data_IF_141619447768
#
_entry.id   IF_141619447768
#
_cell.length_a   1.000
_cell.length_b   1.000
_cell.length_c   1.000
_cell.angle_alpha   90.00
_cell.angle_beta   90.00
_cell.angle_gamma   90.00
#
_symmetry.space_group_name_H-M   'P 1'
#
loop_
_entity.id
_entity.type
_entity.pdbx_description
1 polymer ?
#
# COMPACT_ATOMS: atom_id res chain seq x y z
N UNK A 1 59.84 -11.14 9.79
CA UNK A 1 59.04 -10.13 9.60
C UNK A 1 58.11 -10.26 10.82
N UNK A 2 58.53 -8.98 11.74
CA UNK A 2 58.11 -9.15 13.05
C UNK A 2 56.76 -7.74 13.06
N UNK A 3 55.25 -8.09 13.46
CA UNK A 3 54.21 -6.98 13.42
C UNK A 3 54.48 -7.05 14.39
N UNK A 4 54.59 -6.02 14.85
CA UNK A 4 54.15 -5.20 16.64
C UNK A 4 52.48 -4.91 16.79
N UNK A 5 52.37 -5.57 18.28
CA UNK A 5 50.85 -5.19 18.93
C UNK A 5 51.49 -3.79 19.64
N UNK A 6 50.06 -3.50 19.26
CA UNK A 6 49.91 -1.67 19.98
C UNK A 6 48.92 -1.70 20.40
N UNK A 7 49.36 -1.29 21.90
CA UNK A 7 48.30 -1.03 23.04
C UNK A 7 47.48 -0.58 23.50
N UNK A 8 46.51 -0.55 24.01
CA UNK A 8 44.99 0.16 24.40
C UNK A 8 45.42 1.69 25.53
N UNK A 9 45.80 2.50 24.64
CA UNK A 9 45.50 4.17 25.22
C UNK A 9 44.00 4.02 26.24
N UNK A 10 45.31 4.66 27.33
CA UNK A 10 44.02 5.02 28.69
C UNK A 10 43.34 6.39 28.75
N UNK A 11 42.01 6.92 28.77
CA UNK A 11 40.97 7.55 28.23
C UNK A 11 41.48 9.34 29.22
N UNK A 12 41.71 9.78 28.39
CA UNK A 12 42.45 11.14 28.77
C UNK A 12 41.52 11.72 29.16
N UNK A 13 41.55 12.47 30.30
CA UNK A 13 40.82 13.48 31.17
C UNK A 13 40.50 14.38 29.63
N UNK A 14 38.57 14.83 29.80
CA UNK A 14 37.82 15.39 28.87
C UNK A 14 37.62 16.78 29.10
N UNK A 15 38.11 17.14 28.71
CA UNK A 15 37.76 19.43 28.99
C UNK A 15 36.62 19.19 29.91
N UNK A 16 36.61 20.21 30.25
CA UNK A 16 35.37 20.96 31.35
C UNK A 16 34.40 20.97 30.41
N UNK A 17 34.43 22.13 29.48
CA UNK A 17 33.60 22.41 28.56
C UNK A 17 32.61 21.41 27.70
N UNK A 18 33.64 20.33 27.64
CA UNK A 18 32.76 18.89 26.95
C UNK A 18 31.77 18.49 27.80
N UNK A 19 32.70 18.64 29.04
CA UNK A 19 31.20 17.89 30.07
C UNK A 19 30.31 18.59 30.64
N UNK A 20 30.46 20.46 30.51
CA UNK A 20 28.99 21.12 30.84
C UNK A 20 27.80 21.00 29.51
N UNK A 21 28.65 21.17 27.94
CA UNK A 21 27.97 20.38 26.84
C UNK A 21 27.13 18.96 26.96
N UNK A 22 27.48 18.18 27.40
CA UNK A 22 26.93 17.13 27.69
C UNK A 22 25.78 16.68 28.76
N UNK A 23 26.10 17.97 29.88
CA UNK A 23 25.54 17.95 30.72
C UNK A 23 24.19 18.70 30.28
N UNK A 24 24.17 20.11 29.36
CA UNK A 24 23.57 20.93 29.07
C UNK A 24 22.35 19.98 28.21
N UNK A 25 22.74 18.64 27.55
CA UNK A 25 22.40 17.92 26.37
C UNK A 25 21.54 17.38 27.23
N UNK A 26 21.82 16.60 28.02
CA UNK A 26 20.88 15.12 28.82
C UNK A 26 19.53 16.16 29.42
N UNK A 27 20.05 17.61 30.30
CA UNK A 27 19.61 18.78 30.61
C UNK A 27 17.80 18.82 29.88
N UNK A 28 18.25 19.32 28.65
CA UNK A 28 17.19 19.26 27.97
C UNK A 28 16.52 18.11 27.16
N UNK A 29 16.73 16.72 26.72
CA UNK A 29 16.38 15.71 26.55
C UNK A 29 15.45 15.21 28.01
N UNK A 30 15.87 15.57 28.92
CA UNK A 30 15.12 15.37 30.58
C UNK A 30 13.98 16.20 30.47
N UNK A 31 14.31 17.25 29.74
CA UNK A 31 12.84 18.75 30.19
C UNK A 31 13.30 19.33 31.23
N UNK A 32 14.22 19.24 32.04
CA UNK A 32 14.57 19.55 33.49
C UNK A 32 15.00 21.38 33.70
N UNK A 33 14.90 22.36 32.28
CA UNK A 33 15.33 23.43 32.36
C UNK A 33 13.85 23.88 32.02
N UNK A 34 13.65 24.75 33.49
CA UNK A 34 12.63 25.80 34.17
C UNK A 34 12.07 26.39 33.17
N UNK A 35 10.97 26.48 32.71
CA UNK A 35 10.39 27.83 31.77
C UNK A 35 10.03 28.82 32.10
N UNK A 36 11.09 30.30 31.93
CA UNK A 36 10.73 31.32 32.92
C UNK A 36 11.48 32.48 31.86
N UNK A 37 10.61 32.61 30.71
CA UNK A 37 10.81 33.63 29.65
C UNK A 37 9.15 33.44 28.35
N UNK A 38 8.09 34.08 28.75
CA UNK A 38 7.45 33.99 27.49
C UNK A 38 7.78 34.43 25.98
N UNK A 39 6.15 34.16 25.14
CA UNK A 39 4.83 33.34 25.41
C UNK A 39 4.89 32.97 23.55
N UNK A 40 4.36 31.35 23.38
CA UNK A 40 4.09 30.49 22.00
C UNK A 40 3.48 29.59 22.36
N UNK A 41 1.75 29.52 22.65
CA UNK A 41 1.78 27.79 22.65
C UNK A 41 0.88 27.73 20.64
N UNK A 42 0.58 26.53 20.91
CA UNK A 42 -0.03 25.88 21.67
C UNK A 42 0.19 23.78 21.26
N UNK A 43 0.25 23.30 22.30
CA UNK A 43 -0.51 22.31 22.60
C UNK A 43 -0.47 20.70 21.96
N UNK A 44 0.11 19.82 22.00
CA UNK A 44 -0.64 18.17 21.81
C UNK A 44 -0.51 17.74 23.31
N UNK A 45 -1.65 17.10 23.56
CA UNK A 45 -2.30 16.53 25.05
C UNK A 45 -1.50 14.96 25.53
N UNK A 46 -1.82 14.76 26.56
CA UNK A 46 -1.67 13.41 27.01
C UNK A 46 -0.36 12.34 27.43
N UNK A 47 -0.35 12.17 28.91
CA UNK A 47 -1.33 11.92 29.87
C UNK A 47 -0.70 12.37 31.29
N UNK A 48 -1.70 12.33 32.08
CA UNK A 48 -1.44 12.32 33.95
C UNK A 48 -0.84 11.43 34.22
N UNK A 49 -0.06 11.83 35.12
CA UNK A 49 0.92 11.38 36.26
C UNK A 49 1.74 12.23 36.96
N UNK A 50 0.68 13.04 37.73
CA UNK A 50 1.38 13.32 39.05
C UNK A 50 2.31 13.03 40.38
N UNK A 51 3.15 12.40 40.05
CA UNK A 51 3.70 12.03 41.37
C UNK A 51 5.26 12.85 41.74
N UNK A 52 4.23 13.55 43.20
CA UNK A 52 5.33 14.27 43.75
C UNK A 52 6.94 14.08 43.80
N UNK A 53 7.67 15.12 43.82
CA UNK A 53 8.74 14.95 43.93
C UNK A 53 9.92 16.07 44.91
N UNK A 54 10.24 15.54 45.83
CA UNK A 54 10.77 16.98 46.73
C UNK A 54 12.02 17.58 46.06
N UNK A 55 12.16 18.62 46.19
CA UNK A 55 13.12 19.46 46.03
C UNK A 55 14.45 18.73 46.58
N UNK A 56 15.16 18.79 45.24
CA UNK A 56 16.45 17.97 45.44
C UNK A 56 17.58 19.42 45.69
N UNK A 57 17.95 19.17 47.50
CA UNK A 57 19.15 19.71 47.78
C UNK A 57 20.42 19.30 46.95
N UNK A 58 21.41 20.75 46.79
CA UNK A 58 22.61 19.79 46.67
C UNK A 58 23.66 18.97 47.13
N UNK A 59 23.73 18.31 46.96
CA UNK A 59 24.26 17.15 47.96
C UNK A 59 26.15 17.47 47.62
N UNK A 60 26.75 18.12 47.72
CA UNK A 60 28.13 18.17 47.92
C UNK A 60 28.77 16.65 47.34
N UNK A 61 30.06 16.77 46.81
CA UNK A 61 30.63 15.59 46.55
C UNK A 61 31.59 15.04 48.08
N UNK A 62 31.41 14.54 48.85
CA UNK A 62 31.86 14.29 50.35
C UNK A 62 31.43 12.97 50.69
N UNK A 63 31.32 12.31 50.06
CA UNK A 63 31.08 10.63 50.78
C UNK A 63 32.15 9.84 51.48
N UNK A 64 33.13 10.53 51.92
CA UNK A 64 34.15 9.82 52.86
C UNK A 64 33.75 10.35 54.34
N UNK A 65 33.16 11.22 54.43
CA UNK A 65 33.13 11.70 56.38
C UNK A 65 32.06 10.82 56.75
N UNK A 66 31.36 10.48 56.51
CA UNK A 66 30.04 9.62 57.61
C UNK A 66 30.96 8.29 58.31
N UNK A 67 31.89 7.62 58.06
CA UNK A 67 32.64 6.24 58.53
C UNK A 67 32.93 7.03 59.95
N UNK A 68 33.63 8.04 59.43
CA UNK A 68 34.59 8.26 60.44
C UNK A 68 33.68 9.51 61.89
N UNK A 69 32.54 10.01 61.72
CA UNK A 69 31.95 11.09 62.52
C UNK A 69 30.96 9.90 63.56
N UNK A 70 30.96 8.40 62.81
CA UNK A 70 29.82 8.09 64.04
C UNK A 70 30.62 7.50 65.46
N UNK A 71 31.91 6.98 64.51
CA UNK A 71 33.50 6.80 65.58
C UNK A 71 32.93 8.21 66.87
N UNK A 72 33.45 9.19 66.26
CA UNK A 72 33.76 10.26 67.29
C UNK A 72 32.16 11.03 67.96
N UNK A 73 31.01 10.64 67.30
CA UNK A 73 30.14 10.87 68.06
C UNK A 73 29.75 9.57 69.54
N UNK A 74 30.18 8.58 69.16
CA UNK A 74 29.66 7.69 70.04
C UNK A 74 30.92 8.13 71.41
N UNK A 75 31.94 8.69 71.42
CA UNK A 75 32.93 9.03 72.06
C UNK A 75 32.33 9.94 73.26
N UNK A 76 31.55 10.75 72.36
CA UNK A 76 30.66 11.80 73.06
C UNK A 76 29.48 11.45 73.79
N UNK A 77 28.59 10.74 73.15
CA UNK A 77 27.85 9.83 73.91
C UNK A 77 27.76 9.23 75.14
N UNK A 78 28.96 8.54 75.02
CA UNK A 78 29.74 7.71 76.39
C UNK A 78 29.36 8.53 77.50
N UNK A 79 30.50 9.91 77.03
CA UNK A 79 30.52 11.26 78.18
C UNK A 79 29.11 11.94 78.62
N UNK A 80 28.27 12.43 77.93
CA UNK A 80 27.12 13.38 78.22
C UNK A 80 25.69 12.53 78.50
N UNK A 81 25.30 11.08 78.02
CA UNK A 81 24.48 10.49 78.19
C UNK A 81 24.16 9.48 79.73
N UNK A 82 23.42 9.15 79.95
CA UNK A 82 23.36 8.02 81.67
C UNK A 82 23.43 6.93 80.83
N UNK A 83 23.10 5.68 81.55
CA UNK A 83 22.96 4.18 81.01
C UNK A 83 21.60 4.08 80.23
N UNK A 84 20.36 4.68 81.44
CA UNK A 84 19.66 4.43 80.28
C UNK A 84 18.96 5.47 79.40
N UNK A 85 19.87 6.44 79.45
CA UNK A 85 19.65 6.89 78.42
C UNK A 85 20.34 6.20 77.05
N UNK A 86 21.23 5.55 77.11
CA UNK A 86 22.09 4.76 75.87
C UNK A 86 21.40 3.79 75.59
N UNK A 87 20.56 2.61 76.91
CA UNK A 87 20.03 1.78 76.19
C UNK A 87 18.60 2.05 75.92
N UNK A 88 17.62 2.85 75.89
CA UNK A 88 16.99 3.60 75.20
C UNK A 88 17.01 3.97 73.79
N UNK A 89 18.42 4.24 73.87
CA UNK A 89 18.59 4.77 72.60
C UNK A 89 19.88 3.56 71.61
N UNK A 90 19.91 2.60 72.08
CA UNK A 90 20.09 1.37 71.48
C UNK A 90 19.07 0.55 71.41
N UNK A 91 17.87 0.39 71.51
CA UNK A 91 16.85 -0.02 71.38
C UNK A 91 16.22 0.43 70.26
N UNK A 92 16.20 2.27 70.03
CA UNK A 92 16.02 3.48 68.98
C UNK A 92 16.70 2.70 67.79
N UNK A 93 17.39 2.45 67.69
CA UNK A 93 18.53 2.18 66.76
C UNK A 93 18.50 0.90 66.07
N UNK A 94 17.58 -0.53 67.23
CA UNK A 94 18.00 -1.47 66.60
C UNK A 94 16.66 -1.26 65.62
N UNK A 95 15.41 -0.79 66.14
CA UNK A 95 14.29 -0.29 65.57
C UNK A 95 15.04 0.00 64.54
N UNK A 96 15.46 1.37 64.02
CA UNK A 96 15.58 1.98 63.00
C UNK A 96 16.77 1.06 62.08
N UNK A 97 17.37 0.44 62.65
CA UNK A 97 18.32 -0.78 61.74
C UNK A 97 17.14 -1.79 61.21
N UNK A 98 16.56 -2.29 61.84
CA UNK A 98 15.30 -3.46 60.88
C UNK A 98 14.43 -2.59 59.99
N UNK A 99 14.08 -1.11 60.49
CA UNK A 99 13.52 -0.43 59.32
C UNK A 99 14.17 0.04 58.07
N UNK A 100 15.53 0.58 58.03
CA UNK A 100 16.37 0.75 57.30
C UNK A 100 16.44 -0.55 55.98
N UNK A 101 16.87 -1.67 57.06
CA UNK A 101 16.95 -3.28 55.98
C UNK A 101 15.83 -3.25 55.80
N UNK A 102 14.34 -3.26 56.09
CA UNK A 102 13.60 -3.61 55.15
C UNK A 102 13.22 -2.70 54.26
N UNK A 103 13.57 -1.09 54.26
CA UNK A 103 13.48 -0.70 52.75
C UNK A 103 14.29 -1.22 51.55
N UNK A 104 15.40 -1.08 52.56
CA UNK A 104 16.42 -1.42 51.73
C UNK A 104 15.81 -2.75 50.72
N UNK A 105 15.76 -3.81 51.29
CA UNK A 105 15.18 -4.69 50.75
C UNK A 105 13.84 -4.61 50.10
N UNK A 106 13.18 -3.67 50.26
CA UNK A 106 12.05 -3.28 49.10
C UNK A 106 12.42 -2.76 47.66
N UNK A 107 13.61 -1.49 48.21
CA UNK A 107 13.99 -0.54 46.92
C UNK A 107 14.79 -1.90 46.18
N UNK A 108 15.79 -2.66 46.52
CA UNK A 108 16.30 -4.07 45.72
C UNK A 108 15.43 -4.51 45.10
N UNK A 109 14.45 -5.04 45.73
CA UNK A 109 13.53 -6.01 44.87
C UNK A 109 12.61 -5.22 43.87
N UNK A 110 12.69 -3.89 44.19
CA UNK A 110 11.59 -3.22 43.10
C UNK A 110 12.64 -2.93 41.56
N UNK A 111 13.67 -2.95 42.29
CA UNK A 111 15.00 -2.08 40.94
C UNK A 111 15.04 -3.65 40.65
N UNK A 112 15.42 -4.82 41.15
CA UNK A 112 15.45 -6.08 40.20
C UNK A 112 14.38 -6.36 39.31
N UNK A 113 13.22 -6.39 40.12
CA UNK A 113 12.18 -6.75 39.31
C UNK A 113 11.90 -6.02 37.91
N UNK A 114 12.40 -4.59 38.23
CA UNK A 114 12.02 -3.61 37.27
C UNK A 114 13.26 -3.83 36.56
N UNK A 115 14.16 -4.24 36.74
CA UNK A 115 15.57 -4.32 35.35
C UNK A 115 15.07 -5.84 35.05
N UNK A 116 14.42 -6.92 35.91
CA UNK A 116 13.95 -8.35 34.93
C UNK A 116 13.06 -7.60 33.91
N UNK A 117 11.93 -7.33 33.97
CA UNK A 117 11.16 -6.55 33.32
C UNK A 117 11.44 -5.74 31.88
N UNK A 118 12.79 -4.86 32.07
CA UNK A 118 12.96 -4.24 31.34
C UNK A 118 14.16 -4.86 29.78
N UNK A 119 14.51 -6.25 30.82
CA UNK A 119 15.33 -7.31 30.49
C UNK A 119 14.61 -7.65 29.18
N UNK A 120 12.81 -8.13 29.90
CA UNK A 120 12.25 -9.22 28.93
C UNK A 120 11.47 -8.19 27.99
N UNK A 121 11.85 -6.82 28.28
CA UNK A 121 10.99 -5.95 27.37
C UNK A 121 11.93 -5.98 26.14
N UNK A 122 13.52 -5.75 26.72
CA UNK A 122 14.42 -5.77 25.62
C UNK A 122 14.45 -6.88 24.31
N UNK A 123 13.84 -8.29 25.41
CA UNK A 123 14.18 -9.28 24.69
C UNK A 123 13.56 -9.69 23.83
N UNK A 124 11.91 -8.96 24.10
CA UNK A 124 10.54 -9.34 23.26
C UNK A 124 10.83 -8.47 22.06
N UNK A 125 11.42 -7.25 22.16
CA UNK A 125 11.65 -6.37 21.19
C UNK A 125 13.04 -6.90 20.26
N UNK A 126 13.66 -7.70 20.84
CA UNK A 126 14.30 -8.74 19.51
C UNK A 126 14.35 -9.50 18.68
N UNK A 127 13.22 -10.09 19.52
CA UNK A 127 12.71 -11.63 18.84
C UNK A 127 11.61 -10.68 17.92
N UNK A 128 10.81 -9.30 18.33
CA UNK A 128 10.22 -8.83 16.97
C UNK A 128 10.91 -8.29 16.03
N UNK A 129 12.24 -7.19 16.23
CA UNK A 129 12.81 -7.11 15.18
C UNK A 129 13.42 -8.24 14.19
N UNK A 130 14.14 -9.52 14.95
CA UNK A 130 14.33 -10.54 14.07
C UNK A 130 12.87 -11.40 12.98
N UNK A 131 12.07 -11.33 13.53
CA UNK A 131 10.72 -11.35 12.93
C UNK A 131 10.31 -10.63 11.46
N UNK A 132 10.61 -9.19 11.97
CA UNK A 132 10.54 -8.36 10.69
C UNK A 132 11.51 -8.25 9.61
N UNK A 133 12.90 -8.74 9.89
CA UNK A 133 13.94 -9.16 9.14
C UNK A 133 13.50 -10.28 7.81
N UNK A 134 13.18 -11.35 8.50
CA UNK A 134 12.13 -12.58 7.46
C UNK A 134 11.07 -11.74 6.27
N UNK A 135 10.47 -11.04 7.24
CA UNK A 135 9.06 -10.34 6.24
C UNK A 135 9.70 -9.36 5.32
N UNK A 136 10.77 -8.46 5.33
CA UNK A 136 11.67 -7.31 4.64
C UNK A 136 11.81 -8.50 3.48
N UNK A 137 13.15 -9.40 4.04
CA UNK A 137 13.27 -10.49 3.15
C UNK A 137 12.53 -10.62 1.63
N UNK A 138 10.66 -11.93 2.81
CA UNK A 138 9.83 -11.80 1.68
C UNK A 138 9.26 -10.42 0.77
N UNK A 139 9.34 -9.75 1.16
CA UNK A 139 8.83 -8.54 0.25
C UNK A 139 9.89 -7.59 -0.40
N UNK A 140 11.08 -8.04 -0.46
CA UNK A 140 12.12 -7.84 -1.61
C UNK A 140 11.82 -8.50 -2.43
N UNK A 141 11.62 -9.87 -1.86
CA UNK A 141 11.28 -10.81 -3.02
C UNK A 141 10.60 -11.03 -4.07
N UNK A 142 9.16 -10.65 -3.40
CA UNK A 142 8.41 -10.39 -4.14
C UNK A 142 8.26 -8.96 -4.80
N UNK A 143 8.78 -7.83 -4.64
CA UNK A 143 9.20 -6.87 -5.33
C UNK A 143 10.17 -7.60 -6.14
N UNK A 144 11.37 -8.13 -6.94
CA UNK A 144 12.27 -8.60 -7.49
C UNK A 144 11.46 -9.64 -8.51
N UNK A 145 10.26 -10.32 -7.94
CA UNK A 145 9.94 -11.21 -8.93
C UNK A 145 8.84 -10.05 -9.86
N UNK A 146 8.06 -9.23 -9.03
CA UNK A 146 7.35 -8.35 -9.80
C UNK A 146 8.15 -7.50 -10.75
N UNK A 147 9.01 -7.38 -10.64
CA UNK A 147 10.19 -6.37 -11.57
C UNK A 147 10.53 -7.33 -12.63
N UNK A 148 11.45 -8.39 -12.26
CA UNK A 148 11.14 -9.38 -13.57
C UNK A 148 9.87 -9.62 -14.44
N UNK A 149 8.66 -9.69 -13.58
CA UNK A 149 7.17 -10.00 -14.56
C UNK A 149 7.22 -8.57 -15.35
N UNK A 150 7.45 -7.53 -14.88
CA UNK A 150 7.50 -6.21 -15.48
C UNK A 150 8.38 -6.03 -16.86
N UNK A 151 8.93 -6.72 -16.35
CA UNK A 151 10.68 -6.34 -17.29
C UNK A 151 9.86 -7.60 -18.33
N UNK A 152 9.68 -8.64 -18.15
CA UNK A 152 9.25 -9.67 -19.21
C UNK A 152 7.80 -9.48 -19.77
N UNK A 153 7.12 -8.74 -19.51
CA UNK A 153 6.11 -8.51 -19.94
C UNK A 153 6.47 -6.83 -20.52
N UNK A 154 7.55 -6.35 -20.44
CA UNK A 154 7.87 -4.59 -21.49
C UNK A 154 8.67 -5.61 -22.46
N UNK A 155 9.30 -6.91 -22.83
CA UNK A 155 9.99 -7.60 -23.62
C UNK A 155 8.51 -7.97 -24.63
N UNK A 156 7.96 -8.58 -23.91
CA UNK A 156 6.25 -8.79 -25.15
C UNK A 156 5.90 -8.04 -25.57
N UNK A 157 5.80 -6.53 -25.20
CA UNK A 157 5.12 -5.09 -25.17
C UNK A 157 5.94 -5.16 -26.47
N UNK A 158 7.24 -4.89 -26.44
CA UNK A 158 8.34 -4.52 -27.37
C UNK A 158 8.64 -4.99 -28.62
N UNK A 159 8.41 -6.64 -28.59
CA UNK A 159 8.43 -7.72 -29.79
C UNK A 159 7.11 -7.35 -30.70
N UNK A 160 6.01 -7.32 -29.29
CA UNK A 160 5.02 -7.02 -30.30
C UNK A 160 4.40 -5.58 -31.08
N UNK A 161 5.17 -4.46 -30.88
CA UNK A 161 5.31 -3.13 -31.41
C UNK A 161 5.87 -3.13 -32.43
N UNK A 162 6.83 -4.17 -32.39
CA UNK A 162 8.17 -4.04 -33.64
C UNK A 162 7.18 -5.03 -34.94
N UNK A 163 6.06 -6.01 -34.58
CA UNK A 163 5.55 -6.49 -35.11
C UNK A 163 4.41 -6.04 -35.88
N UNK A 164 3.68 -5.11 -35.00
CA UNK A 164 2.40 -4.05 -35.63
C UNK A 164 2.74 -2.41 -36.33
N UNK A 165 3.81 -2.29 -36.50
CA UNK A 165 3.98 -1.00 -37.31
C UNK A 165 4.09 -1.36 -38.78
N UNK A 166 3.74 -2.52 -39.13
CA UNK A 166 3.14 -2.98 -41.10
C UNK A 166 1.99 -3.06 -41.68
N UNK A 167 1.47 -3.82 -40.48
CA UNK A 167 0.12 -4.76 -40.98
C UNK A 167 -1.18 -3.67 -40.70
N UNK A 168 -1.30 -3.29 -39.70
CA UNK A 168 -2.32 -2.90 -38.44
C UNK A 168 -3.58 -1.51 -39.73
N UNK A 169 -2.91 -0.76 -40.09
CA UNK A 169 -3.58 0.23 -40.92
C UNK A 169 -5.09 -0.19 -41.70
N UNK A 170 -5.37 -0.96 -42.19
CA UNK A 170 -6.41 -1.82 -43.07
C UNK A 170 -6.85 -3.01 -43.01
N UNK A 171 -6.46 -3.69 -41.89
CA UNK A 171 -7.59 -5.38 -41.50
C UNK A 171 -8.93 -3.95 -41.49
N UNK A 172 -9.20 -2.99 -40.30
CA UNK A 172 -10.59 -2.54 -40.42
C UNK A 172 -11.14 -2.41 -41.02
N UNK A 173 -10.34 -2.10 -42.28
CA UNK A 173 -11.10 -1.35 -43.60
C UNK A 173 -11.83 -2.48 -44.46
N UNK A 174 -11.04 -3.51 -44.02
CA UNK A 174 -11.72 -4.35 -45.39
C UNK A 174 -12.31 -5.59 -44.36
N UNK A 175 -12.91 -5.61 -42.63
CA UNK A 175 -13.80 -6.10 -42.27
C UNK A 175 -15.16 -5.12 -42.04
N UNK A 176 -15.39 -3.73 -42.28
CA UNK A 176 -16.36 -3.22 -42.06
C UNK A 176 -17.36 -3.60 -43.29
N UNK A 177 -17.01 -3.97 -44.67
CA UNK A 177 -18.12 -4.05 -45.73
C UNK A 177 -18.93 -5.80 -45.48
N UNK A 178 -17.87 -6.65 -44.72
CA UNK A 178 -18.30 -7.74 -44.36
C UNK A 178 -19.63 -7.58 -42.95
N UNK A 179 -19.02 -6.97 -42.00
CA UNK A 179 -20.29 -6.99 -41.23
C UNK A 179 -21.49 -5.72 -40.87
N UNK A 180 -21.41 -5.04 -42.34
CA UNK A 180 -22.67 -4.41 -42.65
C UNK A 180 -23.08 -4.81 -43.94
N UNK A 181 -23.06 -6.28 -44.12
CA UNK A 181 -23.53 -6.64 -45.70
C UNK A 181 -25.11 -7.31 -45.34
N UNK A 182 -24.93 -7.92 -44.04
CA UNK A 182 -26.56 -8.53 -43.42
C UNK A 182 -27.70 -7.13 -43.63
N UNK A 183 -27.08 -5.55 -43.17
CA UNK A 183 -27.68 -4.84 -42.83
C UNK A 183 -28.17 -3.95 -44.27
N UNK A 184 -27.06 -3.92 -45.25
CA UNK A 184 -27.37 -3.15 -46.06
C UNK A 184 -28.22 -4.35 -47.11
N UNK A 185 -27.93 -5.57 -46.94
CA UNK A 185 -28.98 -6.69 -47.66
C UNK A 185 -30.36 -6.43 -47.49
N UNK A 186 -30.83 -6.45 -46.16
CA UNK A 186 -31.95 -5.88 -45.66
C UNK A 186 -32.46 -4.68 -45.87
N UNK A 187 -31.38 -3.53 -46.00
CA UNK A 187 -32.00 -2.47 -46.57
C UNK A 187 -32.47 -2.34 -47.65
N UNK A 188 -31.95 -2.51 -49.00
CA UNK A 188 -32.52 -3.39 -50.25
C UNK A 188 -33.60 -3.90 -50.77
N UNK A 189 -34.01 -4.90 -49.61
CA UNK A 189 -35.20 -5.42 -49.77
C UNK A 189 -35.93 -5.08 -49.85
N UNK A 190 -36.08 -3.57 -48.50
CA UNK A 190 -37.06 -2.97 -47.87
C UNK A 190 -37.20 -1.80 -48.08
N UNK A 191 -36.58 -1.35 -49.21
CA UNK A 191 -36.86 -0.53 -50.21
C UNK A 191 -35.99 1.13 -48.97
N UNK A 192 -35.48 0.57 -47.96
CA UNK A 192 -35.19 2.07 -47.21
C UNK A 192 -34.38 3.51 -47.53
N UNK A 193 -33.46 2.88 -48.13
CA UNK A 193 -32.61 3.56 -48.97
C UNK A 193 -33.31 4.52 -50.24
N UNK A 194 -34.06 3.82 -50.79
CA UNK A 194 -34.72 5.14 -51.54
C UNK A 194 -35.98 5.76 -51.41
N UNK A 195 -36.15 5.76 -50.04
CA UNK A 195 -36.99 7.04 -49.37
C UNK A 195 -36.87 7.60 -48.52
N UNK A 196 -35.31 7.78 -48.14
CA UNK A 196 -34.56 8.72 -47.43
C UNK A 196 -34.22 10.29 -48.46
N UNK A 197 -33.87 9.85 -49.88
CA UNK A 197 -33.99 10.39 -51.13
C UNK A 197 -35.19 10.93 -51.89
N UNK A 198 -36.23 10.33 -51.29
CA UNK A 198 -37.53 11.05 -51.88
C UNK A 198 -38.74 11.18 -51.15
N UNK A 199 -38.36 12.10 -49.99
CA UNK A 199 -39.17 12.76 -48.75
C UNK A 199 -39.46 14.16 -49.59
N UNK A 200 -39.62 13.76 -50.88
CA UNK A 200 -40.19 15.56 -51.42
C UNK A 200 -41.39 15.26 -51.62
N UNK A 201 -42.77 15.08 -52.00
CA UNK A 201 -44.30 14.85 -52.86
C UNK A 201 -44.30 13.45 -53.58
N UNK A 202 -45.08 12.68 -52.45
CA UNK A 202 -46.43 12.22 -53.40
C UNK A 202 -46.79 11.43 -52.57
N UNK A 203 -48.19 11.66 -51.88
CA UNK A 203 -48.83 10.60 -51.53
C UNK A 203 -49.93 10.48 -52.37
N UNK A 204 -49.93 9.05 -53.40
CA UNK A 204 -50.32 8.82 -54.28
C UNK A 204 -50.54 6.91 -54.20
N UNK A 205 -51.71 6.58 -53.95
CA UNK A 205 -51.71 5.21 -53.60
C UNK A 205 -51.35 4.91 -55.21
N UNK A 206 -49.77 3.90 -54.65
CA UNK A 206 -49.22 3.31 -55.90
C UNK A 206 -49.83 2.07 -56.28
N UNK A 207 -50.33 1.47 -57.53
CA UNK A 207 -50.80 0.34 -58.00
C UNK A 207 -49.92 -0.73 -57.46
N UNK A 208 -50.51 -1.62 -57.18
CA UNK A 208 -50.05 -2.73 -56.39
C UNK A 208 -48.87 -3.70 -57.34
N UNK A 209 -49.00 -3.30 -58.28
CA UNK A 209 -47.80 -3.69 -59.37
C UNK A 209 -46.56 -2.87 -59.68
N UNK A 210 -46.74 -1.63 -59.01
CA UNK A 210 -45.30 -1.18 -59.33
C UNK A 210 -44.86 -1.23 -57.97
N UNK A 211 -45.58 -1.61 -56.42
CA UNK A 211 -44.41 -1.64 -55.50
C UNK A 211 -44.08 -3.31 -55.38
N UNK A 212 -44.72 -4.68 -56.34
CA UNK A 212 -44.22 -5.26 -56.40
C UNK A 212 -43.00 -5.55 -57.59
N UNK A 213 -42.80 -4.44 -58.18
CA UNK A 213 -42.01 -4.54 -59.38
C UNK A 213 -40.92 -3.56 -58.49
N UNK A 214 -40.96 -2.83 -57.79
CA UNK A 214 -40.05 -2.28 -56.76
C UNK A 214 -39.46 -3.28 -56.07
N UNK A 215 -39.99 -4.14 -55.03
CA UNK A 215 -39.46 -5.24 -54.32
C UNK A 215 -38.65 -6.53 -54.93
N UNK A 216 -38.74 -6.92 -56.23
CA UNK A 216 -38.61 -7.05 -57.37
C UNK A 216 -37.24 -6.86 -57.66
N UNK A 217 -37.07 -5.53 -58.34
CA UNK A 217 -35.53 -4.72 -58.23
C UNK A 217 -34.93 -4.76 -56.90
N UNK A 218 -35.31 -4.65 -56.33
CA UNK A 218 -34.44 -4.58 -55.06
C UNK A 218 -33.80 -5.68 -54.28
N UNK A 219 -34.50 -6.76 -54.73
CA UNK A 219 -34.26 -8.01 -54.43
C UNK A 219 -33.44 -8.57 -55.53
N UNK A 220 -33.12 -7.94 -56.25
CA UNK A 220 -32.17 -8.42 -57.93
C UNK A 220 -30.92 -7.75 -57.67
N UNK A 221 -31.09 -6.23 -56.99
CA UNK A 221 -29.75 -5.60 -56.58
C UNK A 221 -29.05 -6.37 -55.41
N UNK A 222 -29.92 -6.85 -54.42
CA UNK A 222 -28.95 -7.62 -52.82
C UNK A 222 -28.76 -9.10 -53.80
N UNK A 223 -29.26 -9.58 -54.32
CA UNK A 223 -28.77 -10.72 -55.06
C UNK A 223 -27.35 -10.62 -56.15
N UNK A 224 -27.19 -9.22 -56.37
CA UNK A 224 -25.87 -8.92 -56.95
C UNK A 224 -25.05 -8.61 -56.50
N UNK A 225 -25.62 -7.87 -54.68
CA UNK A 225 -24.38 -7.66 -54.26
C UNK A 225 -23.97 -9.01 -53.13
N UNK A 226 -24.64 -9.73 -52.94
CA UNK A 226 -24.45 -10.75 -52.22
C UNK A 226 -23.45 -11.57 -53.55
N UNK A 227 -23.85 -11.95 -54.81
CA UNK A 227 -23.15 -12.62 -55.82
C UNK A 227 -21.44 -12.19 -55.50
N UNK A 228 -21.21 -10.58 -55.25
CA UNK A 228 -19.70 -10.22 -54.81
C UNK A 228 -19.09 -10.64 -53.88
N UNK A 229 -19.75 -10.60 -52.77
CA UNK A 229 -19.08 -11.28 -51.98
C UNK A 229 -19.34 -12.45 -51.02
N UNK A 230 -20.28 -13.47 -51.26
CA UNK A 230 -20.10 -14.67 -51.18
C UNK A 230 -18.76 -15.34 -51.37
N UNK A 231 -18.13 -14.93 -52.45
CA UNK A 231 -16.67 -15.84 -52.71
C UNK A 231 -15.59 -15.26 -51.13
N UNK A 232 -15.71 -13.88 -51.45
CA UNK A 232 -14.95 -13.46 -50.33
C UNK A 232 -14.90 -14.08 -48.79
N UNK A 233 -16.79 -14.21 -48.56
CA UNK A 233 -16.93 -14.78 -47.37
C UNK A 233 -16.21 -16.15 -47.24
N UNK A 234 -16.45 -17.20 -48.22
CA UNK A 234 -16.09 -18.15 -48.89
C UNK A 234 -14.34 -18.37 -47.98
N UNK A 235 -13.85 -17.71 -48.95
CA UNK A 235 -12.36 -17.77 -48.70
C UNK A 235 -11.72 -17.73 -47.05
N UNK A 236 -13.05 -16.87 -46.56
CA UNK A 236 -12.65 -16.10 -45.07
C UNK A 236 -13.20 -17.33 -43.95
N UNK A 237 -13.83 -18.34 -44.16
CA UNK A 237 -14.84 -19.32 -43.83
C UNK A 237 -13.78 -20.38 -44.03
N UNK A 238 -12.75 -20.72 -45.38
CA UNK A 238 -11.61 -22.07 -45.42
C UNK A 238 -10.96 -21.44 -44.44
N UNK A 239 -10.38 -20.04 -44.49
CA UNK A 239 -9.20 -19.35 -43.57
C UNK A 239 -9.61 -19.43 -42.19
N UNK A 240 -10.97 -19.95 -41.78
CA UNK A 240 -11.07 -20.35 -40.51
C UNK A 240 -11.82 -19.20 -39.31
N UNK A 241 -11.91 -18.14 -39.75
CA UNK A 241 -12.37 -16.98 -39.50
C UNK A 241 -13.84 -16.96 -38.33
N UNK A 242 -13.61 -16.95 -37.38
CA UNK A 242 -15.01 -17.03 -36.09
C UNK A 242 -16.30 -15.75 -36.92
N UNK A 243 -17.23 -16.57 -36.56
CA UNK A 243 -18.25 -15.50 -36.99
C UNK A 243 -18.77 -15.19 -38.09
N UNK A 244 -17.85 -15.32 -39.47
CA UNK A 244 -18.27 -15.10 -40.63
C UNK A 244 -19.13 -16.21 -41.56
N UNK A 245 -19.10 -17.75 -40.67
CA UNK A 245 -20.43 -18.35 -41.16
C UNK A 245 -21.76 -18.29 -40.72
N UNK A 246 -21.60 -17.52 -39.54
CA UNK A 246 -22.86 -16.93 -38.94
C UNK A 246 -23.55 -15.58 -39.61
N UNK A 247 -22.26 -15.02 -40.26
CA UNK A 247 -22.95 -13.37 -40.99
C UNK A 247 -23.34 -14.34 -42.51
N UNK A 248 -22.88 -15.50 -43.01
CA UNK A 248 -23.30 -15.48 -44.09
C UNK A 248 -23.98 -16.65 -43.97
N UNK A 249 -25.04 -16.92 -43.02
CA UNK A 249 -25.98 -17.71 -42.68
C UNK A 249 -27.26 -16.81 -42.71
N UNK A 250 -26.81 -15.66 -41.89
CA UNK A 250 -28.03 -14.98 -41.79
C UNK A 250 -28.35 -14.22 -43.42
N UNK A 251 -26.89 -13.26 -44.02
CA UNK A 251 -27.19 -13.06 -45.43
C UNK A 251 -28.69 -13.84 -46.52
N UNK A 252 -27.68 -15.31 -46.15
CA UNK A 252 -28.68 -16.25 -46.90
C UNK A 252 -30.09 -16.24 -46.48
N UNK A 253 -30.43 -16.25 -45.36
CA UNK A 253 -31.59 -16.15 -44.52
C UNK A 253 -32.11 -15.02 -45.50
N UNK A 254 -31.75 -13.80 -45.20
CA UNK A 254 -32.61 -12.58 -45.63
C UNK A 254 -32.56 -12.74 -47.16
N UNK A 255 -32.25 -12.83 -48.00
CA UNK A 255 -32.25 -13.55 -49.18
C UNK A 255 -33.49 -14.31 -49.80
N UNK A 256 -33.62 -15.50 -48.89
CA UNK A 256 -34.89 -16.57 -49.00
C UNK A 256 -35.94 -16.17 -48.43
N UNK A 257 -35.89 -15.37 -47.39
CA UNK A 257 -37.10 -14.67 -47.15
C UNK A 257 -37.31 -13.23 -47.76
N UNK A 258 -36.79 -12.33 -48.58
CA UNK A 258 -37.12 -11.54 -49.68
C UNK A 258 -37.40 -12.72 -51.05
N UNK A 259 -37.21 -13.75 -51.74
CA UNK A 259 -37.77 -14.46 -52.48
C UNK A 259 -38.96 -14.67 -52.51
N UNK A 260 -39.37 -15.21 -50.52
CA UNK A 260 -40.56 -15.69 -50.27
C UNK A 260 -42.05 -14.76 -50.55
N UNK A 261 -41.31 -13.42 -49.39
CA UNK A 261 -42.09 -12.24 -49.89
C UNK A 261 -42.43 -11.79 -51.13
N UNK A 262 -41.91 -11.87 -52.35
CA UNK A 262 -42.37 -11.72 -53.81
C UNK A 262 -43.46 -12.83 -54.42
N UNK A 263 -42.64 -14.02 -53.88
CA UNK A 263 -43.34 -15.55 -54.15
C UNK A 263 -45.03 -15.19 -53.63
N UNK A 264 -45.11 -14.75 -52.46
CA UNK A 264 -46.47 -15.08 -52.24
C UNK A 264 -46.93 -13.15 -52.04
N UNK A 265 -46.57 -12.39 -53.31
CA UNK A 265 -47.12 -11.12 -53.46
C UNK A 265 -47.41 -11.29 -54.57
N UNK A 266 -47.10 -12.35 -55.44
CA UNK A 266 -48.06 -12.97 -56.95
C UNK A 266 -49.04 -13.83 -56.50
N UNK A 267 -50.36 -13.81 -57.00
CA UNK A 267 -51.44 -14.17 -56.69
C UNK A 267 -51.55 -15.53 -57.79
N UNK A 268 -52.03 -16.38 -57.90
CA UNK A 268 -52.09 -17.50 -58.78
C UNK A 268 -53.38 -17.00 -59.14
N UNK A 269 -53.03 -17.25 -60.28
CA UNK A 269 -54.19 -16.89 -61.32
C UNK A 269 -54.96 -18.62 -61.32
#
# INVERSE_FOLDING_TARGET
>A
MAASASAPTAPGSRNPADKRRAANLLRDYYGLGSPSGAPGSPSTTTSKNAFDSPTQSDVDAGSSSHANEAGLNLATLLKTHSLSGLLAKESELITEIRELDGERQSLVYNHHHELVAASDSIRNMKTKSESLDGSLDALKTSFEAMSNLAADLETLHSTRSDASTKDQVDALKDLEPIVTLPTQLADLIHDRLTRASSVSRSSAVEPQDEEEQRRKTGLAQAERLWGTMEPVLAAWTDAGVVGVREIAAECRSILKEGRKAIVQATPLL
#
